data_IF_547745836144
#
_entry.id   IF_547745836144
#
_cell.length_a   1.000
_cell.length_b   1.000
_cell.length_c   1.000
_cell.angle_alpha   90.00
_cell.angle_beta   90.00
_cell.angle_gamma   90.00
#
_symmetry.space_group_name_H-M   'P 1'
#
loop_
_entity.id
_entity.type
_entity.pdbx_description
1 polymer ?
#
# COMPACT_ATOMS: atom_id res chain seq x y z
N UNK A 1 59.75 67.80 21.90
CA UNK A 1 59.38 66.78 22.94
C UNK A 1 58.57 66.03 21.84
N UNK A 2 59.13 64.74 21.64
CA UNK A 2 60.10 63.20 22.07
C UNK A 2 58.56 62.39 21.67
N UNK A 3 59.09 61.86 21.06
CA UNK A 3 59.75 60.32 20.93
C UNK A 3 58.65 59.43 20.70
N UNK A 4 58.32 58.62 20.44
CA UNK A 4 59.31 57.30 19.35
C UNK A 4 58.75 56.08 19.24
N UNK A 5 59.22 54.84 18.43
CA UNK A 5 58.99 53.32 18.39
C UNK A 5 57.78 52.84 18.29
N UNK A 6 57.26 51.63 17.54
CA UNK A 6 57.92 50.46 16.62
C UNK A 6 57.48 50.08 17.57
N UNK A 7 57.04 48.75 17.41
CA UNK A 7 56.95 47.47 17.16
C UNK A 7 55.52 46.71 16.78
N UNK A 8 56.07 45.56 15.66
CA UNK A 8 54.95 44.53 15.15
C UNK A 8 54.76 43.66 16.37
N UNK A 9 53.27 42.80 16.40
CA UNK A 9 53.02 41.74 17.11
C UNK A 9 52.16 41.40 16.09
N UNK A 10 52.85 40.02 15.60
CA UNK A 10 52.73 38.87 14.73
C UNK A 10 50.56 38.40 15.58
N UNK A 11 49.73 38.37 14.85
CA UNK A 11 47.98 37.84 14.74
C UNK A 11 48.71 36.35 15.44
N UNK A 12 47.93 35.79 16.23
CA UNK A 12 47.95 34.22 16.52
C UNK A 12 47.14 33.24 15.60
N UNK A 13 47.87 32.39 14.87
CA UNK A 13 46.81 31.69 14.03
C UNK A 13 45.65 31.20 15.08
N UNK A 14 44.56 31.20 14.19
CA UNK A 14 43.03 30.51 14.48
C UNK A 14 42.96 29.23 14.83
N UNK A 15 43.30 28.96 15.83
CA UNK A 15 42.92 27.31 15.79
C UNK A 15 41.78 26.59 15.38
N UNK A 16 41.70 25.68 14.56
CA UNK A 16 40.23 25.25 14.00
C UNK A 16 39.98 24.60 15.45
N UNK A 17 38.42 25.00 14.89
CA UNK A 17 37.31 24.50 16.54
C UNK A 17 37.53 23.14 16.06
N UNK A 18 37.84 22.86 17.27
CA UNK A 18 37.87 21.29 18.04
C UNK A 18 36.34 21.07 17.43
N UNK A 19 35.82 20.35 16.63
CA UNK A 19 35.02 19.40 16.47
C UNK A 19 34.42 18.96 18.05
N UNK A 20 33.41 18.61 18.58
CA UNK A 20 33.03 18.59 19.81
C UNK A 20 33.08 16.99 19.87
N UNK A 21 33.94 16.08 19.99
CA UNK A 21 33.33 14.33 20.23
C UNK A 21 32.48 14.30 21.61
N UNK A 22 31.05 13.94 20.31
CA UNK A 22 30.22 13.30 21.66
C UNK A 22 30.50 12.23 21.89
N UNK A 23 30.80 11.43 23.37
CA UNK A 23 31.13 10.70 23.88
C UNK A 23 29.92 9.73 23.17
N UNK A 24 31.11 8.11 22.66
CA UNK A 24 30.70 7.32 22.09
C UNK A 24 29.63 6.74 23.27
N UNK A 25 28.57 6.01 22.37
CA UNK A 25 27.79 5.15 23.18
C UNK A 25 28.73 3.77 23.61
N UNK A 26 27.84 3.79 25.18
CA UNK A 26 28.76 2.34 26.07
C UNK A 26 27.84 1.52 25.98
N UNK A 27 28.85 0.45 25.33
CA UNK A 27 28.32 -1.17 25.20
C UNK A 27 28.52 -1.56 26.62
N UNK A 28 27.88 -3.16 26.79
CA UNK A 28 27.99 -3.29 28.14
C UNK A 28 28.73 -5.17 28.07
N UNK A 29 29.12 -5.00 26.81
CA UNK A 29 30.12 -6.87 26.66
C UNK A 29 31.40 -6.00 26.50
N UNK A 30 32.08 -7.08 27.00
CA UNK A 30 34.15 -6.75 27.15
C UNK A 30 34.16 -6.88 25.42
N UNK A 31 33.76 -7.47 24.57
CA UNK A 31 33.93 -7.46 23.33
C UNK A 31 33.43 -5.97 22.43
N UNK A 32 32.72 -5.61 23.07
CA UNK A 32 31.54 -3.91 22.34
C UNK A 32 32.58 -2.67 23.27
N UNK A 33 33.60 -3.17 24.08
CA UNK A 33 33.98 -2.09 24.36
C UNK A 33 35.88 -1.90 23.82
N UNK A 34 35.72 -2.94 22.97
CA UNK A 34 37.22 -2.48 22.18
C UNK A 34 37.52 -1.75 21.16
N UNK A 35 38.16 -0.48 21.20
CA UNK A 35 37.88 0.28 20.15
C UNK A 35 38.63 -0.02 19.01
N UNK A 36 39.50 -1.62 19.03
CA UNK A 36 40.35 -1.88 17.55
C UNK A 36 40.23 -3.50 18.19
N UNK A 37 39.33 -4.46 17.38
CA UNK A 37 38.79 -5.72 17.18
C UNK A 37 38.89 -6.35 15.40
N UNK A 38 39.44 -7.93 16.13
CA UNK A 38 38.92 -8.57 14.63
C UNK A 38 38.24 -9.12 15.16
N UNK A 39 36.88 -9.64 14.25
CA UNK A 39 35.64 -10.04 14.29
C UNK A 39 35.32 -11.39 13.38
N UNK A 40 35.26 -12.44 13.36
CA UNK A 40 35.03 -13.53 12.52
C UNK A 40 33.28 -13.79 12.74
N UNK A 41 32.76 -14.79 11.55
CA UNK A 41 32.21 -15.67 12.14
C UNK A 41 32.26 -16.74 12.57
N UNK A 42 31.31 -17.67 13.63
CA UNK A 42 31.52 -18.79 13.97
C UNK A 42 32.23 -19.87 13.23
N UNK A 43 32.18 -19.96 11.78
CA UNK A 43 32.43 -20.92 11.11
C UNK A 43 33.92 -20.47 10.61
N UNK A 44 34.30 -19.46 10.70
CA UNK A 44 35.65 -18.63 10.14
C UNK A 44 35.49 -17.86 8.86
N UNK A 45 34.83 -18.30 8.34
CA UNK A 45 34.85 -17.70 7.05
C UNK A 45 34.63 -16.63 6.81
N UNK A 46 33.93 -15.47 7.49
CA UNK A 46 34.26 -14.03 7.22
C UNK A 46 34.97 -13.75 8.54
N UNK A 47 35.74 -12.93 8.04
CA UNK A 47 36.62 -12.06 9.28
C UNK A 47 36.92 -11.07 9.10
N UNK A 48 36.95 -9.78 9.64
CA UNK A 48 36.99 -8.19 9.38
C UNK A 48 38.08 -7.60 11.18
N UNK A 49 37.99 -6.73 10.55
CA UNK A 49 39.01 -5.86 11.28
C UNK A 49 37.96 -4.34 11.43
N UNK A 50 37.52 -3.71 12.59
CA UNK A 50 36.96 -2.67 13.49
C UNK A 50 37.61 -2.10 13.77
N UNK A 51 37.78 -0.91 12.87
CA UNK A 51 38.91 0.19 13.88
C UNK A 51 37.77 1.26 14.28
N UNK A 52 37.49 1.57 15.97
CA UNK A 52 36.85 2.54 15.76
C UNK A 52 37.60 3.81 16.87
N UNK A 53 38.98 3.90 17.15
CA UNK A 53 39.98 4.27 17.75
C UNK A 53 39.98 6.03 16.99
N UNK A 54 39.96 6.35 16.01
CA UNK A 54 39.46 7.57 14.75
C UNK A 54 38.22 8.39 15.35
N UNK A 55 38.23 9.20 14.69
CA UNK A 55 36.88 10.32 14.51
C UNK A 55 35.80 9.89 13.52
N UNK A 56 36.24 8.69 13.13
CA UNK A 56 35.32 8.10 12.13
C UNK A 56 35.63 6.31 12.35
N UNK A 57 34.73 5.34 12.41
CA UNK A 57 34.96 4.21 12.41
C UNK A 57 35.31 3.66 10.71
N UNK A 58 36.68 2.65 10.96
CA UNK A 58 36.77 2.07 9.93
C UNK A 58 36.81 0.79 9.92
N UNK A 59 36.55 -0.23 8.84
CA UNK A 59 36.27 -1.92 8.18
C UNK A 59 37.29 -2.10 7.29
N UNK A 60 38.07 -3.69 7.57
CA UNK A 60 38.66 -3.61 6.71
C UNK A 60 38.03 -5.04 6.61
N UNK A 61 37.97 -5.98 5.72
CA UNK A 61 37.24 -7.29 5.57
C UNK A 61 38.99 -8.17 5.44
N UNK A 62 39.03 -8.90 6.08
CA UNK A 62 40.59 -10.15 5.75
C UNK A 62 40.08 -10.56 4.18
N UNK A 63 41.54 -10.24 3.14
CA UNK A 63 41.78 -10.16 2.21
C UNK A 63 41.50 -9.32 1.41
N UNK A 64 40.90 -8.07 2.09
CA UNK A 64 40.45 -7.09 0.75
C UNK A 64 41.76 -5.88 1.42
N UNK A 65 41.90 -5.24 -0.35
CA UNK A 65 42.45 -3.98 0.36
C UNK A 65 41.69 -2.98 0.63
N UNK A 66 40.35 -3.03 0.08
CA UNK A 66 39.76 -2.06 0.87
C UNK A 66 39.52 -1.14 2.53
N UNK A 67 40.02 -0.36 3.36
CA UNK A 67 39.70 0.45 4.02
C UNK A 67 38.49 1.25 3.78
N UNK A 68 37.17 0.73 4.66
CA UNK A 68 35.70 1.60 4.12
C UNK A 68 35.78 1.83 5.39
N UNK A 69 36.07 3.44 5.40
CA UNK A 69 34.82 4.84 6.63
C UNK A 69 33.71 4.48 6.35
N UNK A 70 33.58 4.19 7.92
CA UNK A 70 31.87 4.25 8.60
C UNK A 70 31.54 5.12 8.98
N UNK A 71 30.11 5.15 8.95
CA UNK A 71 29.10 6.74 9.69
C UNK A 71 28.23 5.86 11.19
N UNK A 72 28.35 5.90 11.83
CA UNK A 72 27.38 5.61 12.82
C UNK A 72 26.27 5.64 13.42
N UNK A 73 25.13 5.08 13.10
CA UNK A 73 23.84 5.62 13.46
C UNK A 73 23.20 4.73 14.62
N UNK A 74 22.59 5.81 15.66
CA UNK A 74 21.96 5.25 16.60
C UNK A 74 20.42 4.41 15.77
N UNK A 75 20.40 2.96 16.88
CA UNK A 75 19.56 2.41 16.75
C UNK A 75 18.40 2.27 17.85
N UNK A 76 17.65 3.21 17.71
CA UNK A 76 16.41 3.29 18.62
C UNK A 76 15.25 2.39 18.61
N UNK A 77 14.59 1.85 19.57
CA UNK A 77 13.15 1.47 19.21
C UNK A 77 12.31 1.80 20.87
N UNK A 78 11.25 2.96 20.40
CA UNK A 78 10.40 3.32 21.48
C UNK A 78 11.68 4.60 22.53
N UNK A 79 12.27 5.21 22.07
CA UNK A 79 12.97 6.22 22.72
C UNK A 79 14.54 5.32 22.99
N UNK A 80 14.49 4.06 23.12
CA UNK A 80 15.42 2.83 24.29
C UNK A 80 16.56 2.81 22.93
N UNK A 81 17.96 2.97 23.03
CA UNK A 81 19.10 2.43 22.52
C UNK A 81 19.20 0.88 22.44
N UNK A 82 19.20 0.51 21.45
CA UNK A 82 19.51 -0.52 21.16
C UNK A 82 20.45 -1.36 20.85
N UNK A 83 21.62 -0.29 20.14
CA UNK A 83 22.80 -0.32 19.54
C UNK A 83 22.58 0.41 18.54
N UNK A 84 24.15 0.32 17.48
CA UNK A 84 24.46 1.25 16.54
C UNK A 84 24.98 0.56 15.27
N UNK A 85 24.19 1.15 14.38
CA UNK A 85 24.72 0.86 13.31
C UNK A 85 26.14 1.42 12.33
N UNK A 86 26.60 0.55 11.67
CA UNK A 86 27.83 0.88 10.98
C UNK A 86 27.60 1.31 9.41
N UNK A 87 27.15 2.49 8.82
CA UNK A 87 26.64 2.85 7.47
C UNK A 87 27.96 3.14 7.15
N UNK A 88 28.20 2.33 5.65
CA UNK A 88 29.35 2.46 4.71
C UNK A 88 28.92 3.72 4.01
N UNK A 89 30.20 4.60 3.28
CA UNK A 89 29.60 5.60 2.28
C UNK A 89 28.81 5.53 0.99
N UNK A 90 28.15 4.38 0.84
CA UNK A 90 27.21 4.06 -0.33
C UNK A 90 25.79 3.74 0.46
N UNK A 91 25.61 3.96 1.84
CA UNK A 91 24.35 3.56 2.53
C UNK A 91 24.12 2.92 2.76
N UNK A 92 24.67 1.59 2.67
CA UNK A 92 24.59 0.13 3.00
C UNK A 92 24.69 -0.35 4.67
N UNK A 93 24.28 -0.69 5.85
CA UNK A 93 24.88 -1.22 6.77
C UNK A 93 25.59 -2.24 6.80
N UNK A 94 26.93 -1.86 7.01
CA UNK A 94 27.79 -2.95 6.42
C UNK A 94 27.71 -4.01 8.30
N UNK A 95 27.75 -3.12 9.83
CA UNK A 95 27.45 -4.06 10.87
C UNK A 95 26.51 -3.52 11.82
N UNK A 96 25.95 -3.83 12.54
CA UNK A 96 25.46 -3.58 13.93
C UNK A 96 25.89 -3.44 15.62
N UNK A 97 26.37 -3.03 15.88
CA UNK A 97 26.64 -3.55 17.38
C UNK A 97 25.71 -3.17 18.63
N UNK A 98 25.44 -4.16 19.08
CA UNK A 98 24.30 -4.07 19.74
C UNK A 98 24.55 -3.48 21.45
N UNK A 99 23.67 -2.70 22.27
CA UNK A 99 24.24 -2.18 23.89
C UNK A 99 24.84 -3.52 24.36
N UNK A 100 24.51 -4.98 23.97
CA UNK A 100 24.67 -6.20 24.39
C UNK A 100 26.29 -6.72 24.22
N UNK A 101 27.12 -5.84 23.05
CA UNK A 101 27.93 -6.08 22.59
C UNK A 101 28.10 -6.97 21.55
N UNK A 102 27.02 -7.44 21.04
CA UNK A 102 26.91 -8.39 20.01
C UNK A 102 27.02 -7.97 18.73
N UNK A 103 27.99 -8.49 17.76
CA UNK A 103 28.05 -7.73 16.37
C UNK A 103 27.54 -8.52 15.44
N UNK A 104 26.59 -7.64 14.31
CA UNK A 104 26.01 -8.62 13.47
C UNK A 104 26.92 -7.82 11.81
N UNK A 105 26.95 -8.82 11.67
CA UNK A 105 27.14 -8.09 9.66
C UNK A 105 26.42 -8.35 9.36
N UNK A 106 26.17 -7.23 8.22
CA UNK A 106 25.22 -7.58 7.10
C UNK A 106 25.44 -7.46 5.63
N UNK A 107 25.01 -8.52 4.97
CA UNK A 107 25.58 -8.78 3.62
C UNK A 107 24.02 -9.38 2.44
N UNK A 108 24.07 -7.94 1.98
CA UNK A 108 22.65 -8.01 1.09
C UNK A 108 21.57 -8.19 1.86
N UNK A 109 20.60 -9.73 2.01
CA UNK A 109 19.93 -9.97 3.00
C UNK A 109 20.31 -10.41 4.01
N UNK A 110 21.65 -11.43 4.44
CA UNK A 110 22.11 -12.10 5.19
C UNK A 110 22.32 -11.14 6.45
N UNK A 111 22.13 -11.72 7.47
CA UNK A 111 22.80 -11.34 9.11
C UNK A 111 23.19 -12.56 9.59
N UNK A 112 24.51 -12.16 9.63
CA UNK A 112 26.12 -12.93 10.21
C UNK A 112 26.14 -12.59 11.56
N UNK A 113 26.31 -13.47 12.17
CA UNK A 113 26.81 -13.39 13.54
C UNK A 113 28.10 -13.31 13.91
N UNK A 114 28.72 -12.25 14.39
CA UNK A 114 30.27 -12.04 14.19
C UNK A 114 30.76 -11.78 16.15
N UNK A 115 31.88 -12.54 16.25
CA UNK A 115 32.45 -12.42 17.70
C UNK A 115 34.04 -11.79 17.47
N UNK A 116 34.39 -11.57 18.92
CA UNK A 116 35.88 -11.07 18.83
C UNK A 116 36.70 -12.58 18.72
N UNK A 117 37.62 -12.46 18.16
CA UNK A 117 38.63 -13.60 18.06
C UNK A 117 39.96 -13.49 18.58
N UNK A 118 40.19 -12.37 18.05
CA UNK A 118 41.83 -11.93 18.14
C UNK A 118 42.07 -10.04 18.54
N UNK A 119 42.75 -10.05 18.95
CA UNK A 119 43.41 -8.51 18.77
C UNK A 119 43.49 -8.27 17.24
N UNK A 120 43.86 -6.81 16.91
CA UNK A 120 44.09 -6.66 15.65
C UNK A 120 44.39 -5.02 15.71
N UNK A 121 44.85 -4.65 14.93
CA UNK A 121 45.61 -3.41 14.25
C UNK A 121 45.04 -2.75 14.03
N UNK A 122 45.16 -1.02 14.62
CA UNK A 122 44.79 -0.15 13.77
C UNK A 122 44.79 0.03 12.39
N UNK A 123 43.52 0.43 11.83
CA UNK A 123 43.78 0.64 10.37
C UNK A 123 44.25 1.70 9.71
N UNK A 124 44.76 1.90 8.90
CA UNK A 124 45.52 3.06 8.13
C UNK A 124 44.36 3.56 7.39
N UNK A 125 44.64 4.42 6.44
CA UNK A 125 43.65 5.29 5.93
C UNK A 125 42.45 5.36 5.17
N UNK A 126 41.22 5.68 5.17
CA UNK A 126 40.05 4.72 4.55
C UNK A 126 40.54 4.67 3.13
N UNK A 127 40.77 4.12 1.96
CA UNK A 127 40.71 3.60 0.73
C UNK A 127 39.01 4.26 0.09
N UNK A 128 38.51 3.88 1.08
CA UNK A 128 36.58 4.27 0.13
C UNK A 128 36.14 5.15 1.69
N UNK A 129 35.81 6.32 1.56
CA UNK A 129 35.33 7.50 2.01
C UNK A 129 34.01 8.43 1.77
N UNK A 130 33.58 9.23 2.66
CA UNK A 130 32.67 9.90 2.18
C UNK A 130 31.35 9.79 3.05
N UNK A 131 30.33 10.47 3.36
CA UNK A 131 29.26 10.50 4.00
C UNK A 131 28.11 9.29 3.21
N UNK A 132 27.16 8.87 4.12
CA UNK A 132 26.27 7.91 3.71
C UNK A 132 25.61 8.40 2.42
N UNK A 133 25.91 7.96 1.31
CA UNK A 133 24.56 8.24 0.25
C UNK A 133 23.22 7.44 0.99
N UNK A 134 21.80 7.81 1.73
CA UNK A 134 20.98 7.34 1.78
C UNK A 134 20.17 6.90 0.47
N UNK A 135 20.26 5.70 -0.18
CA UNK A 135 19.78 5.34 -1.23
C UNK A 135 17.79 5.72 -0.59
N UNK A 136 17.61 6.14 -1.57
CA UNK A 136 15.96 6.70 -1.74
C UNK A 136 15.53 5.64 -1.53
N UNK A 137 13.85 5.32 -1.05
CA UNK A 137 13.64 4.41 -0.97
C UNK A 137 12.52 4.20 -1.95
N UNK A 138 12.65 3.02 -2.60
CA UNK A 138 11.96 2.67 -4.28
C UNK A 138 10.58 3.62 -4.43
N UNK A 139 9.90 3.87 -3.43
CA UNK A 139 8.23 4.55 -3.19
C UNK A 139 8.31 5.52 -3.71
N UNK A 140 9.99 6.36 -2.99
CA UNK A 140 10.21 7.77 -3.45
C UNK A 140 10.61 8.07 -4.28
N UNK A 141 11.25 6.99 -5.14
CA UNK A 141 11.90 7.09 -6.57
C UNK A 141 10.56 7.25 -7.28
N UNK A 142 9.67 6.31 -6.95
CA UNK A 142 8.32 6.25 -7.67
C UNK A 142 7.32 7.38 -8.03
N UNK A 143 7.42 7.95 -6.29
CA UNK A 143 6.08 8.73 -5.96
C UNK A 143 6.86 10.29 -6.66
N UNK A 144 8.59 10.20 -6.67
CA UNK A 144 8.63 11.62 -7.31
C UNK A 144 9.14 11.21 -9.04
N UNK A 145 8.92 10.15 -9.83
CA UNK A 145 8.31 10.07 -11.01
C UNK A 145 7.10 10.44 -11.45
N UNK A 146 5.76 9.53 -10.37
CA UNK A 146 4.24 9.81 -10.51
C UNK A 146 3.42 11.18 -10.23
N UNK A 147 4.16 11.84 -9.34
CA UNK A 147 3.39 13.32 -8.87
C UNK A 147 3.79 14.16 -9.85
N UNK A 148 4.84 14.34 -10.67
CA UNK A 148 4.80 15.57 -11.91
C UNK A 148 3.93 15.91 -12.77
N UNK A 149 3.30 13.62 -13.22
CA UNK A 149 2.24 13.74 -14.11
C UNK A 149 0.73 13.00 -13.74
N UNK A 150 0.89 13.52 -12.21
CA UNK A 150 -0.61 12.46 -11.19
C UNK A 150 -1.76 14.47 -11.95
N UNK A 151 -2.99 13.82 -12.59
CA UNK A 151 -4.14 14.69 -12.35
C UNK A 151 -4.34 15.68 -11.33
N UNK A 152 -4.16 15.70 -9.94
CA UNK A 152 -4.16 16.78 -9.47
C UNK A 152 -3.37 17.57 -9.35
N UNK A 153 -1.85 17.33 -10.06
CA UNK A 153 -0.73 18.38 -9.74
C UNK A 153 -1.12 19.01 -11.16
N UNK A 154 -1.58 18.28 -12.49
CA UNK A 154 -1.51 19.04 -13.76
C UNK A 154 -2.85 19.93 -14.14
N UNK A 155 -3.74 19.59 -12.68
CA UNK A 155 -5.34 19.93 -12.77
C UNK A 155 -5.46 20.32 -11.67
N UNK A 156 -5.04 21.46 -11.20
CA UNK A 156 -5.27 21.67 -9.39
C UNK A 156 -7.28 21.69 -9.11
N UNK A 157 -7.98 22.01 -9.75
CA UNK A 157 -9.21 22.17 -9.57
C UNK A 157 -9.72 20.98 -9.38
N UNK A 158 -9.08 19.42 -9.97
CA UNK A 158 -9.73 18.32 -9.70
C UNK A 158 -9.30 17.88 -8.06
N UNK A 159 -10.44 17.58 -7.65
CA UNK A 159 -10.45 16.88 -6.00
C UNK A 159 -10.04 15.46 -5.67
N UNK A 160 -9.48 14.88 -4.99
CA UNK A 160 -9.41 13.51 -4.19
C UNK A 160 -11.03 12.77 -4.88
N UNK A 161 -12.06 13.06 -4.35
CA UNK A 161 -13.49 12.41 -4.86
C UNK A 161 -13.87 12.64 -6.09
N UNK A 162 -13.45 13.09 -6.99
CA UNK A 162 -13.64 13.50 -8.35
C UNK A 162 -13.34 12.13 -9.32
N UNK A 163 -12.09 11.67 -9.00
CA UNK A 163 -11.47 10.26 -9.06
C UNK A 163 -12.63 9.35 -9.11
N UNK A 164 -13.60 9.10 -8.32
CA UNK A 164 -14.86 8.62 -8.40
C UNK A 164 -15.91 8.58 -9.51
N UNK A 165 -16.28 9.81 -9.77
CA UNK A 165 -16.93 10.30 -10.76
C UNK A 165 -16.70 10.62 -12.20
N UNK A 166 -17.31 9.64 -12.92
CA UNK A 166 -17.05 9.23 -14.28
C UNK A 166 -16.68 10.09 -15.12
N UNK A 167 -17.99 11.31 -14.77
CA UNK A 167 -17.96 12.62 -15.62
C UNK A 167 -16.43 13.75 -15.76
N UNK A 168 -16.07 13.35 -14.26
CA UNK A 168 -14.67 14.09 -13.92
C UNK A 168 -13.34 13.30 -14.01
N UNK A 169 -13.83 12.01 -14.09
CA UNK A 169 -12.39 11.45 -15.17
C UNK A 169 -12.87 11.39 -16.53
N UNK A 170 -13.61 11.97 -16.93
CA UNK A 170 -13.78 12.18 -18.45
C UNK A 170 -13.19 13.01 -19.09
N UNK A 171 -13.44 14.19 -17.81
CA UNK A 171 -13.04 15.85 -17.92
C UNK A 171 -11.08 15.63 -17.88
N UNK A 172 -10.76 15.19 -16.72
CA UNK A 172 -9.43 14.69 -16.98
C UNK A 172 -8.91 13.97 -17.79
N UNK A 173 -9.33 13.18 -18.22
CA UNK A 173 -9.19 12.14 -19.90
C UNK A 173 -8.82 13.50 -20.96
N UNK A 174 -9.99 14.11 -21.00
CA UNK A 174 -9.91 14.93 -22.47
C UNK A 174 -8.35 16.15 -21.92
N UNK A 175 -8.07 16.27 -20.74
CA UNK A 175 -7.06 17.51 -20.44
C UNK A 175 -6.12 17.14 -20.11
N UNK A 176 -5.87 15.41 -20.66
CA UNK A 176 -4.96 15.03 -20.38
C UNK A 176 -3.68 15.49 -21.33
N UNK A 177 -2.59 15.29 -21.30
CA UNK A 177 -1.28 15.21 -21.94
C UNK A 177 -0.70 13.74 -22.08
N UNK A 178 -0.09 13.78 -23.05
CA UNK A 178 0.57 12.26 -23.37
C UNK A 178 1.50 11.89 -22.48
N UNK A 179 2.15 12.97 -21.74
CA UNK A 179 2.88 12.33 -20.20
C UNK A 179 2.16 11.77 -19.26
N UNK A 180 1.16 11.95 -18.97
CA UNK A 180 -0.19 11.86 -18.09
C UNK A 180 -0.45 10.14 -18.36
N UNK A 181 -0.04 9.82 -19.24
CA UNK A 181 -0.78 8.79 -19.29
C UNK A 181 -0.08 7.60 -18.58
N UNK A 182 -0.30 6.51 -17.98
CA UNK A 182 0.66 5.75 -17.39
C UNK A 182 0.10 3.76 -17.70
N UNK A 183 0.74 2.78 -17.34
CA UNK A 183 0.37 1.61 -17.67
C UNK A 183 0.05 1.25 -16.50
N UNK A 184 -0.62 0.11 -15.68
CA UNK A 184 -0.10 -0.72 -14.57
C UNK A 184 0.49 -1.85 -15.00
N UNK A 185 1.21 -2.37 -14.47
CA UNK A 185 2.32 -3.51 -15.32
C UNK A 185 2.81 -4.10 -13.79
N UNK A 186 2.47 -5.54 -13.82
CA UNK A 186 2.91 -7.12 -12.58
C UNK A 186 4.32 -7.59 -13.56
N UNK A 187 5.10 -7.57 -13.01
CA UNK A 187 6.31 -8.14 -13.47
C UNK A 187 7.15 -9.31 -12.33
N UNK A 188 6.15 -9.81 -11.70
CA UNK A 188 7.09 -11.16 -10.99
C UNK A 188 5.34 -11.33 -10.28
N UNK A 189 5.18 -12.51 -9.46
CA UNK A 189 4.21 -13.42 -9.08
C UNK A 189 3.97 -12.94 -7.52
N UNK A 190 4.79 -12.33 -6.94
CA UNK A 190 4.83 -12.02 -5.50
C UNK A 190 4.25 -10.42 -5.70
N UNK A 191 3.16 -10.05 -4.84
CA UNK A 191 2.84 -8.55 -4.81
C UNK A 191 1.27 -8.92 -4.47
N UNK A 192 0.47 -7.40 -3.53
CA UNK A 192 -0.65 -7.17 -3.15
C UNK A 192 -1.16 -6.69 -4.49
N UNK A 193 -1.98 -7.38 -5.37
CA UNK A 193 -2.53 -6.54 -6.79
C UNK A 193 -2.80 -5.21 -6.28
N UNK A 194 -3.30 -4.52 -7.10
CA UNK A 194 -3.91 -3.29 -7.08
C UNK A 194 -5.38 -3.55 -6.47
N UNK A 195 -5.61 -2.56 -5.02
CA UNK A 195 -6.69 -2.69 -4.86
C UNK A 195 -7.60 -2.00 -5.18
N UNK A 196 -9.09 -2.58 -6.03
CA UNK A 196 -10.07 -1.53 -5.87
C UNK A 196 -10.55 -0.90 -5.39
N UNK A 197 -10.83 0.51 -5.07
CA UNK A 197 -11.13 1.19 -4.46
C UNK A 197 -11.84 2.22 -4.57
N UNK A 198 -13.60 2.03 -5.06
CA UNK A 198 -14.87 2.87 -5.86
C UNK A 198 -14.48 4.79 -4.99
N UNK A 199 -14.18 4.81 -4.21
CA UNK A 199 -14.38 6.16 -3.65
C UNK A 199 -13.26 6.09 -2.76
N UNK A 200 -13.04 7.29 -2.36
CA UNK A 200 -11.61 7.73 -1.11
C UNK A 200 -12.20 7.00 0.03
N UNK A 201 -11.20 6.63 1.22
CA UNK A 201 -11.33 6.11 2.82
C UNK A 201 -12.19 6.89 3.85
N UNK A 202 -12.89 8.32 3.20
CA UNK A 202 -13.72 9.42 3.92
C UNK A 202 -14.49 9.48 3.69
N UNK A 203 -15.00 8.58 2.22
CA UNK A 203 -16.29 8.64 1.72
C UNK A 203 -17.14 7.16 1.76
N UNK A 204 -16.61 6.74 2.49
CA UNK A 204 -16.38 4.85 2.98
C UNK A 204 -18.21 4.98 2.96
N UNK A 205 -18.98 3.80 2.79
CA UNK A 205 -20.43 3.92 2.28
C UNK A 205 -20.89 3.61 4.01
N UNK A 206 -22.23 3.10 3.54
CA UNK A 206 -23.06 2.21 5.22
C UNK A 206 -22.47 1.03 4.70
N UNK A 207 -21.29 0.40 5.41
CA UNK A 207 -20.83 -1.16 6.21
C UNK A 207 -22.25 -1.81 6.28
N UNK A 208 -22.81 -3.33 5.57
CA UNK A 208 -23.56 -3.96 6.74
C UNK A 208 -22.68 -5.01 7.01
N UNK A 209 -21.27 -5.05 7.36
CA UNK A 209 -20.05 -6.12 7.50
C UNK A 209 -20.42 -7.18 6.76
N UNK A 210 -20.65 -6.76 5.36
CA UNK A 210 -20.52 -7.69 4.22
C UNK A 210 -19.50 -7.87 3.38
N UNK A 211 -18.43 -6.94 2.75
CA UNK A 211 -17.58 -6.50 2.16
C UNK A 211 -16.27 -7.86 2.90
N UNK A 212 -16.14 -8.46 1.44
CA UNK A 212 -15.57 -9.31 2.09
C UNK A 212 -15.75 -11.09 2.24
N UNK A 213 -17.17 -11.49 2.34
CA UNK A 213 -17.45 -12.97 2.16
C UNK A 213 -17.66 -13.31 0.72
N UNK A 214 -16.85 -13.76 0.61
CA UNK A 214 -16.08 -15.31 -0.72
C UNK A 214 -17.56 -16.06 -0.47
N UNK A 215 -18.22 -15.93 -1.33
CA UNK A 215 -19.15 -17.29 -1.50
C UNK A 215 -18.16 -18.99 -1.50
N UNK A 216 -18.87 -19.95 -1.15
CA UNK A 216 -17.89 -21.58 -1.46
C UNK A 216 -18.80 -22.01 -2.75
N UNK A 217 -19.24 -21.61 -3.45
CA UNK A 217 -20.05 -21.56 -4.36
C UNK A 217 -19.27 -20.96 -5.62
N UNK A 218 -18.58 -22.19 -6.61
CA UNK A 218 -18.24 -22.60 -7.74
C UNK A 218 -18.83 -21.86 -8.42
N UNK A 219 -18.22 -20.30 -9.03
CA UNK A 219 -18.62 -19.70 -10.42
C UNK A 219 -19.38 -20.51 -11.46
N UNK A 220 -20.35 -20.84 -12.30
CA UNK A 220 -20.59 -21.30 -13.63
C UNK A 220 -21.03 -19.88 -14.51
N UNK A 221 -19.64 -19.76 -15.27
CA UNK A 221 -20.17 -18.17 -16.00
C UNK A 221 -21.27 -18.62 -17.19
N UNK A 222 -21.32 -19.64 -17.37
CA UNK A 222 -22.21 -20.52 -18.85
C UNK A 222 -23.83 -20.45 -18.03
N UNK A 223 -23.89 -20.33 -16.95
CA UNK A 223 -25.47 -20.68 -16.19
C UNK A 223 -25.90 -19.26 -15.53
N UNK A 224 -24.87 -18.18 -15.69
CA UNK A 224 -25.13 -16.66 -14.58
C UNK A 224 -25.97 -15.96 -15.11
N UNK A 225 -26.71 -15.87 -14.22
CA UNK A 225 -28.41 -15.15 -14.25
C UNK A 225 -28.06 -13.75 -13.14
N UNK A 226 -28.70 -12.86 -13.67
CA UNK A 226 -28.35 -11.61 -12.49
C UNK A 226 -27.54 -11.15 -11.89
N UNK A 227 -26.63 -10.93 -10.97
CA UNK A 227 -25.45 -9.96 -10.32
C UNK A 227 -24.48 -11.10 -10.81
N UNK A 228 -25.02 -12.51 -10.87
CA UNK A 228 -23.66 -13.80 -10.60
C UNK A 228 -22.92 -13.61 -11.93
N UNK A 229 -23.51 -12.95 -13.38
CA UNK A 229 -22.66 -12.15 -14.51
C UNK A 229 -21.71 -11.23 -14.45
N UNK A 230 -21.63 -10.62 -13.14
CA UNK A 230 -20.64 -9.52 -12.81
C UNK A 230 -20.23 -10.44 -11.30
N UNK A 231 -19.93 -11.28 -10.91
CA UNK A 231 -19.49 -12.45 -10.12
C UNK A 231 -20.16 -12.19 -8.80
N UNK A 232 -21.03 -11.82 -8.99
CA UNK A 232 -21.92 -11.67 -7.39
C UNK A 232 -23.16 -12.45 -7.20
N UNK A 233 -23.72 -12.29 -5.98
CA UNK A 233 -25.27 -12.56 -6.15
C UNK A 233 -25.47 -11.64 -4.09
N UNK A 234 -27.22 -11.50 -4.47
CA UNK A 234 -27.72 -11.12 -3.34
C UNK A 234 -27.84 -11.95 -2.29
N UNK A 235 -27.26 -11.60 -0.92
CA UNK A 235 -28.00 -13.03 -0.27
C UNK A 235 -28.89 -12.37 0.91
N UNK A 236 -30.02 -12.33 1.76
CA UNK A 236 -30.40 -11.97 2.69
C UNK A 236 -29.67 -12.55 4.25
N UNK A 237 -29.21 -12.11 5.01
CA UNK A 237 -28.63 -12.58 6.16
C UNK A 237 -29.57 -12.66 7.26
N UNK A 238 -29.46 -13.60 8.26
CA UNK A 238 -30.41 -13.75 9.39
C UNK A 238 -30.03 -14.56 10.52
N UNK A 239 -29.77 -14.25 11.40
CA UNK A 239 -28.85 -14.91 13.07
C UNK A 239 -29.96 -15.12 14.03
N UNK A 240 -30.42 -15.71 14.75
CA UNK A 240 -31.19 -15.84 16.38
C UNK A 240 -30.41 -14.32 17.26
N UNK A 241 -29.44 -13.99 17.03
CA UNK A 241 -29.17 -12.87 18.30
C UNK A 241 -29.46 -11.49 17.09
N UNK A 242 -29.67 -11.34 15.95
CA UNK A 242 -30.07 -9.89 15.27
C UNK A 242 -31.71 -10.31 15.18
N UNK A 243 -32.41 -11.11 14.72
CA UNK A 243 -33.44 -11.88 13.88
C UNK A 243 -33.74 -11.33 13.04
N UNK A 244 -33.19 -11.05 12.10
CA UNK A 244 -32.89 -10.27 10.72
C UNK A 244 -31.79 -9.10 11.26
N UNK A 245 -30.98 -9.09 9.58
CA UNK A 245 -29.38 -8.45 9.29
C UNK A 245 -29.94 -7.57 8.15
N UNK A 246 -29.39 -7.84 7.02
CA UNK A 246 -28.92 -6.82 5.97
C UNK A 246 -29.21 -7.80 4.77
N UNK A 247 -29.20 -7.17 3.44
CA UNK A 247 -29.13 -8.53 2.31
C UNK A 247 -27.71 -7.25 2.32
N UNK A 248 -26.93 -8.90 1.75
CA UNK A 248 -25.36 -8.42 1.58
C UNK A 248 -25.08 -8.92 0.04
N UNK A 249 -24.30 -8.40 -1.18
CA UNK A 249 -24.05 -8.82 -2.16
C UNK A 249 -22.64 -9.26 -1.87
N UNK A 250 -22.87 -10.68 -1.94
CA UNK A 250 -21.66 -11.67 -1.94
C UNK A 250 -20.40 -11.82 -3.16
N UNK A 251 -19.31 -11.77 -3.07
CA UNK A 251 -18.76 -11.97 -4.46
C UNK A 251 -18.63 -13.38 -4.41
N UNK A 252 -18.85 -13.66 -5.43
CA UNK A 252 -18.19 -15.60 -6.22
C UNK A 252 -16.45 -15.45 -5.91
N UNK A 253 -16.62 -16.73 -5.97
CA UNK A 253 -14.64 -17.08 -5.93
C UNK A 253 -14.42 -16.89 -6.85
N UNK A 254 -13.10 -16.30 -7.43
CA UNK A 254 -12.33 -15.63 -8.29
C UNK A 254 -12.72 -14.50 -8.95
N UNK A 255 -13.77 -13.74 -7.86
CA UNK A 255 -14.08 -12.46 -8.20
C UNK A 255 -13.84 -11.24 -7.51
N UNK A 256 -13.35 -10.09 -7.39
CA UNK A 256 -13.16 -9.62 -9.10
C UNK A 256 -11.96 -10.10 -9.35
N UNK A 257 -10.97 -10.42 -10.48
CA UNK A 257 -10.07 -10.67 -11.37
C UNK A 257 -9.28 -9.77 -10.72
N UNK A 258 -8.37 -9.77 -10.25
CA UNK A 258 -6.89 -8.64 -10.26
C UNK A 258 -7.08 -7.78 -11.53
N UNK A 259 -6.36 -6.40 -11.26
CA UNK A 259 -6.44 -5.55 -12.54
C UNK A 259 -5.09 -6.41 -13.60
N UNK A 260 -5.46 -6.59 -14.26
CA UNK A 260 -4.38 -6.90 -15.75
C UNK A 260 -3.41 -5.94 -15.93
N UNK A 261 -1.95 -6.67 -15.96
CA UNK A 261 -0.92 -6.32 -16.36
C UNK A 261 -1.82 -5.46 -17.67
N UNK A 262 -0.62 -4.26 -18.40
CA UNK A 262 -0.91 -3.75 -19.13
C UNK A 262 -2.09 -2.17 -19.28
N UNK A 263 -3.29 -2.62 -17.79
CA UNK A 263 -4.03 -1.26 -17.92
C UNK A 263 -3.83 0.00 -18.07
N UNK A 264 -4.90 0.35 -18.72
CA UNK A 264 -3.67 1.91 -19.13
C UNK A 264 -4.74 2.64 -18.07
N UNK A 265 -4.19 4.20 -17.76
CA UNK A 265 -5.12 5.23 -17.13
C UNK A 265 -4.08 6.08 -16.49
N UNK A 266 -4.41 6.73 -15.63
CA UNK A 266 -4.05 8.17 -15.47
C UNK A 266 -3.92 8.11 -13.96
N UNK A 267 -2.45 8.87 -13.34
CA UNK A 267 -2.37 8.41 -12.02
C UNK A 267 -2.87 10.02 -11.59
N UNK A 268 -4.14 10.01 -10.33
CA UNK A 268 -5.08 10.59 -9.87
C UNK A 268 -4.06 12.05 -8.83
N UNK A 269 -3.58 11.17 -8.44
CA UNK A 269 -2.93 11.49 -7.09
C UNK A 269 -1.81 10.71 -6.09
N UNK A 270 -0.85 10.91 -5.76
CA UNK A 270 0.09 10.17 -4.86
C UNK A 270 0.60 10.17 -3.58
N UNK A 271 0.11 9.71 -2.64
CA UNK A 271 0.37 9.77 -1.13
C UNK A 271 1.23 9.09 -0.68
N UNK A 272 2.22 9.27 -0.03
CA UNK A 272 3.94 8.85 0.64
C UNK A 272 3.92 7.74 -0.28
N UNK A 273 3.66 6.47 0.14
CA UNK A 273 3.77 5.08 -0.63
C UNK A 273 2.75 4.55 -1.35
N UNK A 274 1.63 5.18 -1.91
CA UNK A 274 0.51 4.70 -2.91
C UNK A 274 0.37 5.63 -3.29
N UNK A 275 -0.48 5.21 -4.80
CA UNK A 275 -0.69 5.85 -5.91
C UNK A 275 -2.26 5.72 -6.23
N UNK A 276 -3.15 6.94 -6.15
CA UNK A 276 -4.46 6.77 -6.95
C UNK A 276 -4.37 6.35 -8.35
N UNK A 277 -5.14 5.00 -8.78
CA UNK A 277 -4.50 5.06 -9.97
C UNK A 277 -6.33 4.60 -10.41
N UNK A 278 -6.44 5.88 -11.34
CA UNK A 278 -7.85 5.19 -12.55
C UNK A 278 -7.35 5.17 -13.67
N UNK A 279 -7.99 3.39 -14.02
CA UNK A 279 -8.35 3.35 -15.39
C UNK A 279 -8.82 3.69 -16.45
N UNK A 280 -8.51 3.78 -17.67
CA UNK A 280 -9.47 4.76 -18.83
C UNK A 280 -11.07 4.23 -18.94
N UNK A 281 -11.27 3.12 -18.33
CA UNK A 281 -12.76 3.12 -18.24
C UNK A 281 -13.45 3.69 -16.78
N UNK A 282 -12.42 4.67 -15.93
CA UNK A 282 -12.82 5.15 -14.70
C UNK A 282 -12.87 4.39 -13.13
N UNK A 283 -12.41 3.10 -13.53
CA UNK A 283 -12.48 2.27 -12.13
C UNK A 283 -11.15 2.91 -11.64
N UNK A 284 -11.58 3.10 -10.60
CA UNK A 284 -10.39 3.71 -9.31
C UNK A 284 -10.20 2.48 -8.23
N UNK A 285 -8.35 2.43 -8.73
CA UNK A 285 -7.65 1.48 -7.78
C UNK A 285 -6.86 2.49 -6.64
N UNK A 286 -5.92 1.38 -5.77
CA UNK A 286 -4.85 2.05 -4.64
C UNK A 286 -3.27 1.03 -5.12
N UNK A 287 -2.73 1.18 -5.52
CA UNK A 287 -1.41 1.06 -5.97
C UNK A 287 -0.12 1.22 -4.83
N UNK A 288 0.13 0.10 -4.34
CA UNK A 288 1.63 0.34 -3.26
C UNK A 288 2.86 0.91 -4.48
N UNK A 289 3.48 2.01 -3.72
CA UNK A 289 4.57 2.09 -4.87
C UNK A 289 6.15 1.51 -3.79
N UNK A 290 5.43 1.02 -2.67
CA UNK A 290 6.79 0.21 -2.04
C UNK A 290 6.78 -1.67 -2.13
N UNK A 291 6.48 -1.88 -3.91
CA UNK A 291 6.15 -3.01 -4.26
C UNK A 291 7.20 -2.91 -5.08
N UNK A 292 8.14 -4.33 -5.69
CA UNK A 292 9.11 -4.04 -6.82
C UNK A 292 8.45 -4.75 -8.28
N UNK A 293 7.43 -5.74 -7.83
CA UNK A 293 6.70 -6.38 -9.05
C UNK A 293 5.31 -5.49 -9.45
N UNK A 294 5.27 -4.35 -9.09
CA UNK A 294 3.93 -3.84 -9.47
C UNK A 294 4.33 -2.09 -9.35
N UNK A 295 4.42 -1.80 -10.73
CA UNK A 295 4.80 -0.72 -11.00
C UNK A 295 3.62 0.29 -11.85
N UNK A 296 3.86 1.39 -11.82
CA UNK A 296 2.72 2.31 -12.69
C UNK A 296 4.13 2.54 -14.09
N UNK A 297 4.24 2.38 -15.21
CA UNK A 297 5.04 2.46 -15.80
C UNK A 297 4.96 3.75 -17.10
N UNK A 298 5.01 4.67 -17.61
CA UNK A 298 4.96 5.93 -18.06
C UNK A 298 4.50 5.48 -19.46
N UNK A 299 3.56 5.85 -20.16
CA UNK A 299 2.67 5.79 -21.45
C UNK A 299 1.59 4.91 -21.44
N UNK A 300 0.60 5.10 -22.06
CA UNK A 300 -0.93 4.00 -22.10
C UNK A 300 -0.44 2.59 -22.59
N UNK A 301 0.87 2.53 -23.25
CA UNK A 301 1.49 1.59 -24.72
C UNK A 301 0.25 1.47 -25.78
N UNK A 302 0.29 0.37 -26.27
CA UNK A 302 -0.49 0.65 -27.85
C UNK A 302 -1.85 -0.14 -27.20
N UNK A 303 -2.00 0.63 -28.14
CA UNK A 303 -4.24 0.16 -27.80
C UNK A 303 -4.62 -1.73 -28.15
N UNK A 304 -3.84 -2.32 -29.04
CA UNK A 304 -3.77 -3.47 -29.59
C UNK A 304 -3.07 -4.84 -28.02
N UNK A 305 -3.12 -4.09 -27.29
CA UNK A 305 -2.30 -4.41 -26.13
C UNK A 305 -2.88 -4.09 -25.22
N UNK A 306 -4.08 -3.44 -24.68
CA UNK A 306 -4.45 -3.26 -24.04
C UNK A 306 -5.42 -4.34 -23.38
N UNK A 307 -5.84 -4.47 -21.98
CA UNK A 307 -6.84 -5.46 -21.76
C UNK A 307 -7.89 -5.16 -21.70
N UNK A 308 -9.12 -5.86 -21.88
CA UNK A 308 -10.52 -5.40 -21.85
C UNK A 308 -10.79 -4.31 -21.14
N UNK A 309 -11.46 -3.75 -20.78
CA UNK A 309 -11.99 -2.68 -19.83
C UNK A 309 -12.38 -3.85 -18.94
N UNK A 310 -12.29 -3.32 -17.44
CA UNK A 310 -13.01 -3.98 -16.18
C UNK A 310 -13.95 -3.88 -16.22
N UNK A 311 -15.05 -4.23 -17.08
CA UNK A 311 -16.85 -4.22 -16.80
C UNK A 311 -16.74 -4.71 -15.57
N UNK A 312 -17.41 -3.32 -14.85
CA UNK A 312 -18.04 -3.66 -13.48
C UNK A 312 -17.47 -4.05 -12.29
N UNK A 313 -16.53 -3.57 -11.12
CA UNK A 313 -16.28 -4.27 -10.27
C UNK A 313 -18.00 -4.53 -9.44
N UNK A 314 -18.46 -5.62 -8.97
CA UNK A 314 -19.65 -5.96 -8.07
C UNK A 314 -19.70 -4.72 -7.40
N UNK A 315 -20.85 -4.14 -7.32
CA UNK A 315 -21.07 -2.91 -6.02
C UNK A 315 -21.93 -3.37 -5.09
N UNK A 316 -21.86 -3.19 -3.91
CA UNK A 316 -22.88 -3.33 -2.73
C UNK A 316 -23.17 -2.34 -2.33
N UNK A 317 -24.38 -2.44 -0.79
CA UNK A 317 -24.70 -1.27 -0.58
C UNK A 317 -24.10 0.19 0.10
N UNK A 318 -22.66 -0.71 0.43
CA UNK A 318 -21.35 0.38 0.99
C UNK A 318 -20.68 1.28 -0.01
N UNK A 319 -20.78 0.45 -1.60
CA UNK A 319 -20.33 1.08 -2.68
C UNK A 319 -21.16 1.98 -3.26
N UNK A 320 -22.88 1.77 -3.36
CA UNK A 320 -23.90 2.47 -3.95
C UNK A 320 -23.70 3.89 -2.91
N UNK A 321 -23.64 3.33 -1.58
CA UNK A 321 -23.51 4.65 -0.57
C UNK A 321 -22.80 5.52 -0.54
N UNK A 322 -21.38 5.00 -0.47
CA UNK A 322 -20.30 6.16 -1.14
C UNK A 322 -20.21 6.61 -2.67
N UNK A 323 -20.75 5.93 -3.11
CA UNK A 323 -20.80 6.79 -4.60
C UNK A 323 -21.65 7.57 -4.81
N UNK A 324 -22.57 7.62 -4.13
CA UNK A 324 -23.75 8.63 -3.61
C UNK A 324 -23.11 10.08 -2.92
N UNK A 325 -22.58 9.60 -2.21
CA UNK A 325 -21.71 11.14 -0.94
C UNK A 325 -21.06 11.64 -2.27
N UNK A 326 -20.29 10.92 -2.91
CA UNK A 326 -19.14 11.59 -3.57
C UNK A 326 -20.45 12.42 -4.80
N UNK A 327 -21.23 11.66 -5.18
CA UNK A 327 -22.09 12.72 -6.21
C UNK A 327 -22.18 12.12 -7.48
N UNK A 328 -21.99 10.96 -7.02
CA UNK A 328 -21.56 9.96 -8.86
C UNK A 328 -23.04 9.59 -9.02
N UNK A 329 -23.51 8.73 -7.86
CA UNK A 329 -25.31 8.22 -7.88
C UNK A 329 -26.21 9.44 -7.29
N UNK A 330 -27.50 9.39 -7.74
CA UNK A 330 -28.49 9.90 -7.03
C UNK A 330 -29.26 9.59 -5.61
N UNK A 331 -29.23 10.26 -4.71
CA UNK A 331 -29.63 10.09 -3.19
C UNK A 331 -30.82 9.02 -3.20
N UNK A 332 -32.03 9.12 -4.04
CA UNK A 332 -32.51 8.30 -4.39
C UNK A 332 -32.27 6.71 -4.52
N UNK A 333 -31.08 6.22 -5.18
CA UNK A 333 -30.59 4.98 -5.31
C UNK A 333 -30.10 4.99 -3.44
N UNK A 334 -29.57 5.32 -2.36
CA UNK A 334 -29.52 4.82 -1.12
C UNK A 334 -30.58 4.64 -0.34
N UNK A 335 -31.86 5.57 -0.88
CA UNK A 335 -33.29 5.66 0.22
C UNK A 335 -33.80 4.53 -0.63
N UNK A 336 -33.95 3.75 -1.95
CA UNK A 336 -34.44 2.41 -2.38
C UNK A 336 -33.77 1.61 -1.95
N UNK A 337 -32.58 1.78 -1.91
CA UNK A 337 -31.63 0.20 -1.42
C UNK A 337 -31.82 -0.09 0.11
N UNK A 338 -32.23 1.22 0.76
CA UNK A 338 -32.27 1.00 2.42
C UNK A 338 -33.72 0.47 2.93
N UNK A 339 -34.63 0.61 1.95
CA UNK A 339 -35.94 0.46 2.12
C UNK A 339 -36.44 -1.17 1.66
N UNK A 340 -35.68 -1.75 0.53
CA UNK A 340 -35.57 -3.03 0.41
C UNK A 340 -34.55 -3.83 1.54
N UNK A 341 -34.03 -3.55 1.79
CA UNK A 341 -33.59 -4.03 2.78
C UNK A 341 -33.92 -4.26 4.36
N UNK A 342 -34.69 -3.15 4.39
CA UNK A 342 -35.93 -2.57 5.83
C UNK A 342 -36.99 -3.31 5.64
N UNK A 343 -36.96 -4.38 3.98
CA UNK A 343 -38.24 -4.75 3.86
C UNK A 343 -38.22 -6.19 4.48
N UNK A 344 -36.70 -6.77 3.77
CA UNK A 344 -36.26 -7.75 4.02
C UNK A 344 -36.06 -8.17 5.71
N UNK A 345 -35.27 -7.44 6.74
CA UNK A 345 -35.62 -7.72 8.02
C UNK A 345 -36.65 -7.71 8.62
N UNK A 346 -37.43 -6.87 7.82
CA UNK A 346 -38.96 -6.70 8.75
C UNK A 346 -39.41 -8.11 8.52
N UNK A 347 -39.17 -8.96 7.27
CA UNK A 347 -39.83 -10.09 7.23
C UNK A 347 -39.20 -11.02 7.98
N UNK A 348 -37.84 -11.07 7.99
CA UNK A 348 -37.26 -12.29 8.61
C UNK A 348 -37.45 -12.05 10.20
N UNK A 349 -37.68 -10.82 10.90
CA UNK A 349 -38.20 -10.54 12.05
C UNK A 349 -39.13 -11.55 12.50
N UNK A 350 -40.26 -11.08 11.74
CA UNK A 350 -41.77 -12.21 11.79
C UNK A 350 -41.21 -13.85 11.64
N UNK A 351 -40.29 -13.84 11.06
CA UNK A 351 -40.21 -15.42 10.77
C UNK A 351 -39.40 -15.75 12.32
N UNK A 352 -38.58 -15.20 12.92
CA UNK A 352 -37.94 -15.16 14.05
C UNK A 352 -38.57 -15.57 14.99
N UNK A 353 -39.36 -14.18 15.16
CA UNK A 353 -40.60 -14.09 16.03
C UNK A 353 -41.34 -15.36 16.49
N UNK A 354 -41.38 -16.31 15.18
CA UNK A 354 -42.17 -17.37 15.37
C UNK A 354 -41.73 -18.89 16.22
N UNK A 355 -40.16 -18.79 16.56
CA UNK A 355 -39.84 -19.65 17.43
C UNK A 355 -39.08 -18.82 18.37
N UNK A 356 -38.84 -17.54 18.82
CA UNK A 356 -38.89 -16.74 20.21
C UNK A 356 -38.64 -17.44 21.30
N UNK A 357 -40.14 -17.76 21.23
CA UNK A 357 -40.53 -18.84 22.75
C UNK A 357 -39.98 -19.94 22.59
N UNK A 358 -39.33 -21.06 21.60
CA UNK A 358 -38.26 -22.11 21.75
C UNK A 358 -36.72 -21.54 22.10
N UNK A 359 -36.82 -20.40 21.70
CA UNK A 359 -35.23 -19.53 22.52
C UNK A 359 -35.28 -19.63 23.62
N UNK A 360 -36.16 -18.69 23.95
CA UNK A 360 -36.05 -17.76 25.45
C UNK A 360 -36.55 -18.95 26.69
N UNK A 361 -36.86 -20.10 25.99
CA UNK A 361 -37.11 -21.70 27.47
C UNK A 361 -35.54 -22.42 26.92
N UNK A 362 -34.75 -22.27 26.16
CA UNK A 362 -33.41 -23.03 26.15
C UNK A 362 -33.86 -23.96 25.15
N UNK A 363 -34.99 -24.13 24.67
CA UNK A 363 -35.22 -25.43 23.36
C UNK A 363 -34.67 -25.34 21.86
N UNK A 364 -34.38 -24.23 21.84
CA UNK A 364 -33.85 -23.94 20.14
C UNK A 364 -32.54 -24.41 20.02
N UNK A 365 -32.73 -25.50 19.11
CA UNK A 365 -31.67 -26.67 18.77
C UNK A 365 -30.60 -25.57 17.23
N UNK A 366 -29.49 -26.51 17.34
CA UNK A 366 -29.09 -26.35 15.86
C UNK A 366 -29.60 -26.20 14.75
N UNK A 367 -30.41 -27.31 14.58
CA UNK A 367 -31.47 -28.17 13.66
C UNK A 367 -32.13 -26.62 13.73
N UNK A 368 -33.31 -26.26 14.23
CA UNK A 368 -33.95 -24.91 14.45
C UNK A 368 -33.46 -24.21 14.24
N UNK A 369 -32.21 -23.48 14.51
CA UNK A 369 -31.57 -22.54 13.60
C UNK A 369 -31.38 -22.46 12.26
N UNK A 370 -30.93 -23.76 11.58
CA UNK A 370 -30.51 -23.86 10.19
C UNK A 370 -32.25 -23.95 9.12
N UNK A 371 -33.18 -24.33 10.22
CA UNK A 371 -34.12 -24.43 9.43
C UNK A 371 -34.71 -23.15 9.64
N UNK A 372 -34.90 -22.61 10.35
CA UNK A 372 -35.30 -21.05 10.86
C UNK A 372 -34.95 -20.30 9.76
N UNK A 373 -33.33 -20.27 9.62
CA UNK A 373 -32.54 -19.56 8.30
C UNK A 373 -33.14 -19.76 7.12
N UNK A 374 -33.28 -21.41 6.78
CA UNK A 374 -33.86 -21.36 5.54
C UNK A 374 -35.43 -21.29 5.09
N UNK A 375 -36.27 -21.02 6.57
CA UNK A 375 -37.76 -20.52 6.34
C UNK A 375 -37.39 -19.17 5.87
N UNK A 376 -35.77 -18.30 6.36
CA UNK A 376 -36.04 -16.63 6.64
C UNK A 376 -35.87 -16.63 5.10
N UNK A 377 -34.69 -17.01 4.61
CA UNK A 377 -34.28 -16.90 3.13
C UNK A 377 -35.58 -17.69 1.85
N UNK A 378 -36.45 -18.41 2.01
CA UNK A 378 -37.35 -18.40 1.20
C UNK A 378 -38.88 -17.73 1.72
N UNK A 379 -38.97 -17.30 2.74
CA UNK A 379 -40.36 -16.71 3.19
C UNK A 379 -39.71 -15.45 2.40
N UNK A 380 -38.78 -14.93 2.84
CA UNK A 380 -38.73 -13.21 2.25
C UNK A 380 -37.66 -13.09 1.27
N UNK A 381 -37.68 -14.02 0.42
CA UNK A 381 -36.71 -13.89 -1.15
C UNK A 381 -36.82 -12.90 -1.83
N UNK A 382 -38.74 -12.80 -2.19
CA UNK A 382 -38.84 -11.43 -2.96
C UNK A 382 -38.41 -9.95 -2.62
N UNK A 383 -37.89 -9.89 -1.74
CA UNK A 383 -36.82 -8.71 -0.90
C UNK A 383 -35.46 -8.60 -1.45
N UNK A 384 -35.12 -9.88 -1.40
CA UNK A 384 -33.52 -10.36 -2.24
C UNK A 384 -33.97 -10.08 -3.31
N UNK A 385 -34.70 -10.36 -4.22
CA UNK A 385 -35.08 -10.41 -5.68
C UNK A 385 -34.63 -9.10 -5.87
N UNK A 386 -35.77 -8.32 -5.52
CA UNK A 386 -36.19 -6.45 -5.71
C UNK A 386 -34.77 -5.95 -5.43
N UNK A 387 -33.69 -6.23 -4.42
CA UNK A 387 -32.51 -5.48 -3.96
C UNK A 387 -31.72 -6.09 -4.88
N UNK A 388 -32.03 -7.35 -5.69
CA UNK A 388 -30.57 -8.10 -7.02
C UNK A 388 -31.37 -7.05 -7.55
N UNK A 389 -32.01 -6.90 -8.19
CA UNK A 389 -32.71 -6.49 -9.63
C UNK A 389 -32.35 -4.65 -9.67
N UNK A 390 -32.28 -4.45 -8.83
CA UNK A 390 -31.90 -2.75 -8.68
C UNK A 390 -30.30 -2.47 -8.18
N UNK A 391 -29.57 -3.62 -7.81
CA UNK A 391 -28.26 -3.77 -8.08
C UNK A 391 -27.73 -4.37 -9.55
N UNK A 392 -28.41 -5.07 -9.72
CA UNK A 392 -28.07 -5.35 -11.53
C UNK A 392 -28.48 -4.22 -12.43
N UNK A 393 -29.41 -3.44 -12.36
CA UNK A 393 -29.63 -2.06 -13.21
C UNK A 393 -28.78 -0.69 -13.16
N UNK A 394 -27.94 -0.85 -11.47
CA UNK A 394 -27.10 0.26 -11.29
C UNK A 394 -25.64 -0.55 -11.61
N UNK A 395 -25.27 -1.20 -11.64
CA UNK A 395 -24.42 -2.27 -12.25
C UNK A 395 -24.11 -2.32 -13.87
N UNK A 396 -25.23 -2.74 -14.37
CA UNK A 396 -25.37 -2.76 -16.20
C UNK A 396 -25.33 -1.19 -16.60
N UNK A 397 -25.81 -0.42 -15.85
CA UNK A 397 -25.52 1.37 -16.33
C UNK A 397 -24.61 1.86 -16.23
N UNK A 398 -23.74 1.49 -15.05
CA UNK A 398 -22.34 1.90 -14.83
C UNK A 398 -21.45 1.42 -15.52
N UNK A 399 -21.77 -0.17 -15.85
CA UNK A 399 -21.04 -1.06 -16.76
C UNK A 399 -20.75 -0.03 -18.21
N UNK A 400 -22.30 0.40 -18.82
CA UNK A 400 -22.00 0.83 -20.14
C UNK A 400 -21.50 2.18 -19.93
N UNK A 401 -21.73 3.21 -19.17
CA UNK A 401 -21.17 4.55 -19.00
C UNK A 401 -19.85 4.28 -18.96
N UNK A 402 -18.71 3.31 -18.32
CA UNK A 402 -17.58 2.87 -18.15
C UNK A 402 -17.01 2.58 -19.63
N UNK A 403 -17.78 1.74 -20.39
CA UNK A 403 -17.19 1.18 -22.10
C UNK A 403 -17.23 2.67 -22.76
N UNK A 404 -18.72 3.14 -22.73
CA UNK A 404 -18.67 4.77 -23.37
C UNK A 404 -17.39 5.54 -22.83
N UNK A 405 -16.90 5.51 -21.90
CA UNK A 405 -15.41 6.75 -21.11
C UNK A 405 -14.33 5.83 -22.04
N UNK A 406 -14.43 4.37 -21.84
CA UNK A 406 -13.11 3.79 -22.62
C UNK A 406 -12.95 4.19 -24.09
N UNK A 407 -14.23 4.00 -24.75
CA UNK A 407 -13.63 4.34 -26.41
C UNK A 407 -13.75 6.05 -26.39
N UNK A 408 -14.02 6.73 -25.50
CA UNK A 408 -13.53 8.54 -25.63
C UNK A 408 -12.16 8.74 -25.14
N UNK A 409 -11.69 7.75 -24.08
CA UNK A 409 -10.35 7.56 -23.58
C UNK A 409 -9.18 7.25 -24.33
N UNK A 410 -9.65 5.92 -25.69
CA UNK A 410 -9.19 5.35 -26.23
C UNK A 410 -8.86 6.45 -27.96
N UNK A 411 -9.82 6.96 -28.10
CA UNK A 411 -9.09 8.32 -28.99
C UNK A 411 -8.85 9.43 -28.23
N UNK A 412 -8.91 9.46 -27.04
CA UNK A 412 -7.94 10.29 -26.55
C UNK A 412 -6.57 10.29 -27.07
N UNK A 413 -6.07 9.36 -26.18
CA UNK A 413 -4.80 8.66 -26.46
C UNK A 413 -4.44 8.46 -27.40
N UNK A 414 -4.88 7.99 -28.61
CA UNK A 414 -4.46 7.86 -30.10
C UNK A 414 -4.30 9.38 -30.65
N UNK A 415 -5.13 10.55 -30.19
CA UNK A 415 -4.84 11.70 -30.36
C UNK A 415 -3.60 12.84 -29.70
N UNK A 416 -3.23 12.46 -28.77
CA UNK A 416 -2.09 12.82 -27.96
C UNK A 416 -1.05 12.17 -28.54
N UNK A 417 -1.06 10.91 -28.73
CA UNK A 417 0.30 9.80 -28.94
C UNK A 417 0.99 10.62 -30.31
N UNK A 418 0.25 11.00 -31.52
CA UNK A 418 0.25 11.43 -32.70
C UNK A 418 1.41 12.69 -32.42
N UNK A 419 1.04 13.43 -31.35
CA UNK A 419 1.74 14.79 -31.36
C UNK A 419 3.15 14.27 -30.07
#
# INVERSE_FOLDING_TARGET
MACGGGDAVTTPPETPAAAANKPAPKHHGPDGQKPIVHLATPDGRVGLTLDRSGAKPKMMRDGSKDIVELTMEEDRHAGSLRGTYFVTPSGSRALHLSTHGHYTLYEGRDELPLRADRDAAALGAATVAGEPKKEKALWELAAAALTPVAVRTKMASMKPEDASRLAKVEEAIKGASKEMFVRYVVKGTEGSAASLQPTPNNFGGTAYGGVGRRSDEKWDAAKAKGLKKFGGEARGFSHPESKGNHIQVVTLDGYPAPLASGTPGLVWEVDETQATFVTLDGARYVVSLNQKDIVLEPGAGTDDKWPAPVQHALMDISDATALVKVGELPKKVEEELFAQDDEWNKCAQKVWGGVQRAMDTGKFTEADRKDTVKKAEKTCAAAVQKQEKSFLTLVEARAKARQALFETAKARVREVSKK
#
